data_IF_552990352276
#
_entry.id   IF_552990352276
#
_cell.length_a   1.000
_cell.length_b   1.000
_cell.length_c   1.000
_cell.angle_alpha   90.00
_cell.angle_beta   90.00
_cell.angle_gamma   90.00
#
_symmetry.space_group_name_H-M   'P 1'
#
loop_
_entity.id
_entity.type
_entity.pdbx_description
1 polymer ?
#
# COMPACT_ATOMS: atom_id res chain seq x y z
N UNK A 1 -1.69 41.95 -17.56
CA UNK A 1 -2.74 40.85 -16.65
C UNK A 1 -1.15 40.71 -15.51
N UNK A 2 -1.50 41.27 -14.62
CA UNK A 2 -0.06 40.95 -13.56
C UNK A 2 -0.99 39.80 -12.74
N UNK A 3 -0.48 39.13 -12.21
CA UNK A 3 -1.09 37.61 -11.10
C UNK A 3 0.27 38.21 -10.13
N UNK A 4 -0.64 39.29 -9.18
CA UNK A 4 0.00 38.82 -7.84
C UNK A 4 0.40 37.89 -6.54
N UNK A 5 1.52 37.81 -6.42
CA UNK A 5 1.40 37.04 -4.76
C UNK A 5 -0.04 36.31 -4.51
N UNK A 6 0.45 34.78 -4.24
CA UNK A 6 -0.09 33.88 -3.89
C UNK A 6 0.88 33.59 -2.36
N UNK A 7 1.98 34.07 -1.81
CA UNK A 7 2.71 33.28 -0.72
C UNK A 7 3.08 34.55 -0.08
N UNK A 8 2.84 34.76 1.35
CA UNK A 8 3.21 35.77 2.64
C UNK A 8 4.20 35.92 2.58
N UNK A 9 5.32 35.66 1.81
CA UNK A 9 6.78 36.17 2.09
C UNK A 9 7.32 36.72 1.05
N UNK A 10 7.17 37.83 1.48
CA UNK A 10 8.36 39.15 0.82
C UNK A 10 9.27 38.69 0.04
N UNK A 11 10.26 37.88 0.49
CA UNK A 11 11.70 37.94 0.36
C UNK A 11 11.60 36.75 -1.13
N UNK A 12 10.74 35.99 -1.30
CA UNK A 12 10.86 34.78 -2.19
C UNK A 12 10.04 35.46 -3.52
N UNK A 13 10.53 36.20 -4.37
CA UNK A 13 10.32 36.10 -5.67
C UNK A 13 10.93 35.43 -6.52
N UNK A 14 10.40 34.58 -6.95
CA UNK A 14 10.36 33.54 -7.55
C UNK A 14 10.14 33.63 -8.93
N UNK A 15 11.08 33.34 -10.18
CA UNK A 15 11.15 33.88 -11.70
C UNK A 15 10.38 33.01 -12.19
N UNK A 16 9.43 33.47 -13.07
CA UNK A 16 8.54 32.27 -13.79
C UNK A 16 9.34 31.59 -14.37
N UNK A 17 10.34 31.16 -14.91
CA UNK A 17 11.00 29.74 -14.97
C UNK A 17 10.86 29.00 -14.01
N UNK A 18 11.57 29.61 -12.50
CA UNK A 18 11.64 28.84 -11.18
C UNK A 18 9.96 28.17 -11.05
N UNK A 19 9.03 29.24 -10.59
CA UNK A 19 7.60 28.53 -10.73
C UNK A 19 7.10 27.58 -11.90
N UNK A 20 7.88 27.74 -13.00
CA UNK A 20 7.67 26.59 -13.88
C UNK A 20 8.18 25.15 -13.67
N UNK A 21 9.67 25.20 -12.75
CA UNK A 21 10.07 24.08 -12.47
C UNK A 21 9.38 23.67 -10.92
N UNK A 22 8.96 24.31 -10.40
CA UNK A 22 8.38 24.05 -8.82
C UNK A 22 6.94 23.01 -9.37
N UNK A 23 6.08 23.74 -10.35
CA UNK A 23 4.76 23.28 -10.52
C UNK A 23 5.24 21.71 -11.90
N UNK A 24 6.37 21.75 -12.43
CA UNK A 24 6.76 20.45 -12.85
C UNK A 24 7.29 19.66 -11.66
N UNK A 25 8.03 19.70 -10.73
CA UNK A 25 7.86 18.98 -9.88
C UNK A 25 6.87 18.47 -9.19
N UNK A 26 5.74 19.51 -8.76
CA UNK A 26 4.23 19.30 -8.15
C UNK A 26 3.86 17.98 -8.47
N UNK A 27 3.94 18.46 -10.29
CA UNK A 27 3.11 17.34 -11.08
C UNK A 27 3.86 15.91 -11.18
N UNK A 28 5.10 15.85 -10.94
CA UNK A 28 6.47 14.60 -10.84
C UNK A 28 5.78 13.89 -9.49
N UNK A 29 6.08 14.59 -9.18
CA UNK A 29 5.12 14.12 -7.59
C UNK A 29 4.08 13.31 -7.34
N UNK A 30 2.92 13.94 -8.40
CA UNK A 30 1.67 13.71 -8.35
C UNK A 30 1.34 12.42 -9.16
N UNK A 31 2.36 12.74 -10.47
CA UNK A 31 2.34 11.58 -11.23
C UNK A 31 3.19 9.85 -10.67
N UNK A 32 3.74 10.54 -9.44
CA UNK A 32 4.87 9.45 -8.73
C UNK A 32 4.00 8.77 -7.97
N UNK A 33 2.58 9.30 -7.58
CA UNK A 33 1.72 8.26 -6.77
C UNK A 33 0.96 7.56 -7.37
N UNK A 34 0.73 7.61 -8.86
CA UNK A 34 0.16 6.37 -9.83
C UNK A 34 1.00 5.78 -10.50
N UNK A 35 2.45 5.70 -10.07
CA UNK A 35 3.33 4.86 -10.51
C UNK A 35 3.78 5.81 -12.14
N UNK A 36 3.75 6.97 -12.28
CA UNK A 36 4.33 7.02 -13.63
C UNK A 36 5.29 8.44 -12.99
N UNK A 37 5.38 8.84 -14.07
CA UNK A 37 6.82 9.75 -14.26
C UNK A 37 7.01 10.65 -15.22
N UNK A 38 7.06 11.90 -14.60
CA UNK A 38 7.23 13.50 -15.76
C UNK A 38 7.70 13.06 -17.20
N UNK A 39 8.87 11.85 -17.02
CA UNK A 39 9.20 11.25 -18.55
C UNK A 39 8.57 10.32 -18.86
N UNK A 40 7.48 9.99 -18.76
CA UNK A 40 6.17 9.48 -19.64
C UNK A 40 5.58 10.43 -20.69
N UNK A 41 5.95 11.84 -19.95
CA UNK A 41 5.26 12.85 -21.13
C UNK A 41 6.51 13.76 -22.03
N UNK A 42 7.06 13.14 -22.97
CA UNK A 42 7.97 14.04 -23.52
C UNK A 42 7.37 15.34 -24.12
N UNK A 43 5.90 15.35 -24.18
CA UNK A 43 5.87 16.37 -24.54
C UNK A 43 5.98 18.06 -23.37
N UNK A 44 6.20 17.48 -22.00
CA UNK A 44 6.46 18.38 -20.98
C UNK A 44 8.01 18.72 -20.80
N UNK A 45 8.33 19.89 -20.73
CA UNK A 45 9.82 20.06 -20.05
C UNK A 45 9.99 19.31 -19.22
N UNK A 46 11.27 19.01 -19.17
CA UNK A 46 11.68 18.34 -17.76
C UNK A 46 12.39 19.60 -17.12
N UNK A 47 12.40 19.41 -15.45
CA UNK A 47 12.64 20.43 -14.80
C UNK A 47 14.18 20.02 -14.17
N UNK A 48 15.08 20.45 -13.62
CA UNK A 48 16.39 20.36 -13.28
C UNK A 48 16.48 19.42 -11.79
N UNK A 49 17.23 18.08 -12.23
CA UNK A 49 17.13 16.99 -11.37
C UNK A 49 17.16 17.68 -9.26
N UNK A 50 17.47 18.44 -9.44
CA UNK A 50 17.74 18.76 -7.74
C UNK A 50 15.84 19.20 -7.73
N UNK A 51 15.22 19.74 -8.71
CA UNK A 51 13.72 20.17 -8.04
C UNK A 51 13.03 18.80 -7.84
N UNK A 52 13.39 17.49 -8.65
CA UNK A 52 13.18 16.39 -8.58
C UNK A 52 13.30 15.39 -7.09
N UNK A 53 14.53 15.87 -6.68
CA UNK A 53 15.18 15.15 -5.81
C UNK A 53 15.10 15.54 -3.73
N UNK A 54 13.80 16.26 -4.13
CA UNK A 54 12.67 16.37 -2.72
C UNK A 54 11.67 15.71 -2.45
N UNK A 55 11.41 14.92 -3.45
CA UNK A 55 10.57 13.84 -3.28
C UNK A 55 11.04 12.25 -2.57
N UNK A 56 11.34 12.10 -0.88
CA UNK A 56 11.40 10.88 -0.63
C UNK A 56 9.99 10.15 -0.68
N UNK A 57 10.00 9.30 -1.81
CA UNK A 57 9.04 8.72 -1.97
C UNK A 57 8.96 6.99 -1.24
N UNK A 58 8.50 6.94 0.11
CA UNK A 58 8.23 5.86 0.90
C UNK A 58 7.77 4.75 -0.08
N UNK A 59 8.18 3.96 -0.93
CA UNK A 59 7.84 2.82 -2.05
C UNK A 59 7.66 1.48 -0.89
N UNK A 60 6.63 1.36 0.00
CA UNK A 60 6.52 -0.31 0.37
C UNK A 60 6.89 -0.99 -0.75
N UNK A 61 7.86 -1.41 -1.02
CA UNK A 61 8.73 -2.47 -1.67
C UNK A 61 8.55 -4.08 -0.82
N UNK A 62 8.40 -3.92 0.47
CA UNK A 62 8.46 -4.78 1.31
C UNK A 62 7.27 -4.37 2.24
N UNK A 63 6.25 -5.85 2.85
CA UNK A 63 5.50 -5.74 3.34
C UNK A 63 5.86 -5.60 4.73
N UNK A 64 6.04 -4.75 5.69
CA UNK A 64 6.84 -5.16 6.87
C UNK A 64 5.73 -5.28 7.71
N UNK A 65 4.60 -5.91 7.61
CA UNK A 65 3.57 -6.89 8.76
C UNK A 65 4.01 -8.52 8.48
N UNK A 66 5.11 -8.95 7.22
CA UNK A 66 4.89 -10.10 7.29
C UNK A 66 6.49 -10.61 8.19
N UNK A 67 6.26 -11.53 8.93
CA UNK A 67 7.52 -12.17 9.61
C UNK A 67 8.09 -13.15 8.99
N UNK A 68 9.28 -12.88 8.88
CA UNK A 68 10.23 -13.67 7.80
C UNK A 68 10.17 -15.97 8.72
N UNK A 69 9.31 -16.63 8.10
CA UNK A 69 9.03 -17.98 8.12
C UNK A 69 10.29 -18.51 8.59
N UNK A 70 9.68 -19.67 9.92
CA UNK A 70 11.17 -20.29 10.18
C UNK A 70 11.61 -21.51 9.17
N UNK A 71 10.95 -21.89 8.21
CA UNK A 71 10.85 -23.22 6.38
C UNK A 71 11.05 -22.50 5.48
N UNK A 72 12.24 -22.69 5.06
CA UNK A 72 12.02 -22.64 3.11
C UNK A 72 10.81 -22.44 2.53
N UNK A 73 9.72 -23.04 2.72
CA UNK A 73 8.22 -23.59 2.05
C UNK A 73 7.99 -22.93 2.51
N UNK A 74 7.43 -22.38 3.85
CA UNK A 74 6.79 -21.02 4.51
C UNK A 74 6.70 -19.61 3.93
N UNK A 75 8.46 -19.77 4.16
CA UNK A 75 8.88 -18.25 3.61
C UNK A 75 8.64 -17.98 1.74
N UNK A 76 8.55 -19.26 1.05
CA UNK A 76 8.28 -19.03 -0.36
C UNK A 76 7.16 -18.76 -0.46
N UNK A 77 6.22 -19.68 0.40
CA UNK A 77 4.40 -19.07 0.05
C UNK A 77 3.93 -17.91 0.97
N UNK A 78 4.98 -17.18 1.49
CA UNK A 78 4.83 -15.74 2.29
C UNK A 78 5.21 -14.70 1.12
N UNK A 79 6.55 -15.72 0.21
CA UNK A 79 6.75 -14.19 -0.59
C UNK A 79 5.70 -14.53 -1.69
N UNK A 80 5.10 -15.62 -2.22
CA UNK A 80 4.05 -15.67 -3.24
C UNK A 80 3.02 -14.81 -3.05
N UNK A 81 2.37 -14.88 -1.67
CA UNK A 81 1.22 -14.42 -1.22
C UNK A 81 1.68 -12.98 -1.24
N UNK A 82 2.51 -12.15 -0.25
CA UNK A 82 3.04 -10.80 -0.64
C UNK A 82 3.30 -10.61 -2.19
N UNK A 83 3.66 -10.95 -3.10
CA UNK A 83 3.68 -10.66 -4.19
C UNK A 83 2.28 -10.20 -4.94
N UNK A 84 1.22 -10.93 -4.84
CA UNK A 84 -0.38 -11.19 -5.29
C UNK A 84 -0.51 -9.92 -4.38
N UNK A 85 -0.63 -9.76 -3.14
CA UNK A 85 -0.86 -8.51 -2.54
C UNK A 85 -0.59 -7.22 -3.26
N UNK A 86 0.31 -6.98 -3.76
CA UNK A 86 0.80 -6.46 -4.11
C UNK A 86 0.86 -5.50 -5.47
N UNK A 87 0.72 -6.96 -6.30
CA UNK A 87 -0.14 -6.77 -7.71
C UNK A 87 -1.45 -6.13 -7.77
N UNK A 88 -1.97 -6.47 -6.39
CA UNK A 88 -3.42 -5.89 -6.31
C UNK A 88 -3.21 -4.33 -6.04
N UNK A 89 -2.39 -4.00 -5.10
CA UNK A 89 -2.19 -2.74 -5.03
C UNK A 89 -1.33 -1.66 -6.10
N UNK A 90 -0.97 -2.73 -7.03
CA UNK A 90 -0.77 -2.04 -8.43
C UNK A 90 -1.44 -2.07 -9.72
N UNK A 91 -2.75 -2.69 -9.49
CA UNK A 91 -3.75 -3.01 -10.38
C UNK A 91 -3.01 -4.19 -11.70
N UNK A 92 -1.95 -4.47 -11.01
CA UNK A 92 -1.52 -5.84 -12.10
C UNK A 92 -2.44 -7.01 -11.37
N UNK A 93 -3.55 -7.08 -11.94
CA UNK A 93 -4.19 -8.60 -11.38
C UNK A 93 -5.37 -8.77 -12.62
N UNK A 94 -5.89 -10.17 -13.21
CA UNK A 94 -6.44 -10.22 -13.94
C UNK A 94 -7.96 -10.40 -12.91
N UNK A 95 -8.79 -9.07 -14.28
CA UNK A 95 -9.96 -8.59 -13.65
C UNK A 95 -10.82 -10.27 -13.52
N UNK A 96 -12.21 -10.09 -12.67
CA UNK A 96 -13.39 -11.33 -12.95
C UNK A 96 -13.60 -11.11 -14.56
N UNK A 97 -14.23 -12.18 -15.21
CA UNK A 97 -14.86 -12.24 -16.74
C UNK A 97 -15.83 -11.76 -16.63
N UNK A 98 -16.85 -12.09 -15.62
CA UNK A 98 -17.88 -11.60 -15.44
C UNK A 98 -18.17 -9.98 -15.39
N UNK A 99 -19.19 -9.83 -16.19
CA UNK A 99 -19.46 -8.42 -16.54
C UNK A 99 -20.05 -7.45 -15.58
N UNK A 100 -19.66 -7.23 -14.31
CA UNK A 100 -20.19 -6.68 -13.20
C UNK A 100 -18.96 -5.92 -12.51
N UNK A 101 -18.65 -4.90 -11.91
CA UNK A 101 -18.53 -4.23 -10.63
C UNK A 101 -16.74 -4.18 -10.73
N UNK A 102 -16.96 -2.87 -10.79
CA UNK A 102 -15.39 -2.00 -9.95
C UNK A 102 -15.40 -2.75 -8.85
N UNK A 103 -13.69 -3.46 -8.59
CA UNK A 103 -13.67 -3.56 -6.94
C UNK A 103 -13.63 -5.79 -7.29
N UNK A 104 -13.81 -6.22 -8.09
CA UNK A 104 -13.61 -7.28 -8.16
C UNK A 104 -12.25 -8.37 -7.83
N UNK A 105 -11.58 -8.29 -6.79
CA UNK A 105 -10.44 -9.70 -6.60
C UNK A 105 -11.19 -10.76 -6.79
N UNK A 106 -10.34 -11.84 -7.59
CA UNK A 106 -10.08 -13.32 -7.04
C UNK A 106 -8.90 -13.80 -6.56
N UNK A 107 -9.14 -13.77 -5.48
CA UNK A 107 -8.45 -15.06 -4.45
C UNK A 107 -8.31 -15.88 -4.67
N UNK A 108 -6.49 -16.15 -4.86
CA UNK A 108 -6.07 -17.81 -5.68
C UNK A 108 -6.36 -18.52 -4.62
N UNK A 109 -6.61 -19.85 -5.21
CA UNK A 109 -7.33 -20.88 -4.49
C UNK A 109 -6.42 -21.46 -3.08
N UNK A 110 -4.90 -21.88 -3.69
CA UNK A 110 -3.51 -21.88 -3.15
C UNK A 110 -3.48 -21.31 -1.74
N UNK A 111 -4.61 -19.96 -1.30
CA UNK A 111 -4.14 -18.90 -0.28
C UNK A 111 -5.77 -19.44 0.51
N UNK A 112 -6.77 -20.11 0.08
CA UNK A 112 -7.72 -20.30 0.62
C UNK A 112 -7.91 -21.83 1.09
N UNK A 113 -8.34 -22.36 2.43
CA UNK A 113 -8.93 -23.28 3.18
C UNK A 113 -10.14 -23.67 2.30
N UNK A 114 -10.18 -24.26 1.07
CA UNK A 114 -11.67 -24.77 0.51
C UNK A 114 -12.10 -26.27 1.49
N UNK A 115 -11.30 -26.58 2.27
CA UNK A 115 -11.28 -28.30 2.13
C UNK A 115 -12.06 -28.46 4.02
N UNK A 116 -12.93 -28.86 3.59
CA UNK A 116 -14.44 -29.50 4.33
C UNK A 116 -14.94 -28.99 5.88
N UNK A 117 -16.57 -29.43 5.68
CA UNK A 117 -17.20 -29.23 6.99
C UNK A 117 -17.05 -29.02 8.34
N UNK A 118 -16.47 -28.08 8.45
CA UNK A 118 -16.34 -27.18 9.69
C UNK A 118 -15.30 -26.20 9.94
N UNK A 119 -15.23 -24.98 9.31
CA UNK A 119 -14.36 -23.88 8.47
C UNK A 119 -14.00 -23.55 10.07
N UNK A 120 -14.75 -23.27 11.19
CA UNK A 120 -14.53 -22.38 12.58
C UNK A 120 -13.74 -23.13 13.38
N UNK A 121 -13.95 -24.17 13.13
CA UNK A 121 -12.93 -24.98 14.92
C UNK A 121 -11.77 -25.26 14.75
N UNK A 122 -11.44 -25.55 13.06
CA UNK A 122 -10.13 -25.67 12.73
C UNK A 122 -9.22 -23.94 12.61
N UNK A 123 -10.22 -23.02 12.15
CA UNK A 123 -9.31 -21.58 12.67
C UNK A 123 -9.12 -21.34 13.78
N UNK A 124 -9.87 -21.29 15.03
CA UNK A 124 -9.95 -21.32 16.47
C UNK A 124 -8.49 -21.87 16.82
N UNK A 125 -8.51 -23.76 16.38
CA UNK A 125 -7.45 -24.12 16.84
C UNK A 125 -6.13 -24.12 16.31
N UNK A 126 -6.19 -23.38 14.46
CA UNK A 126 -4.95 -23.17 14.08
C UNK A 126 -4.55 -21.49 14.76
N UNK A 127 -5.60 -20.78 15.18
CA UNK A 127 -4.97 -19.71 15.63
C UNK A 127 -4.68 -19.19 17.00
N UNK A 128 -5.63 -19.93 17.94
CA UNK A 128 -5.34 -20.30 19.23
C UNK A 128 -4.94 -21.59 19.83
N UNK A 129 -4.03 -22.23 19.83
CA UNK A 129 -3.41 -23.70 20.05
C UNK A 129 -3.60 -23.20 21.54
N UNK A 130 -4.33 -24.62 22.18
CA UNK A 130 -4.83 -24.61 23.37
C UNK A 130 -5.15 -23.64 24.78
N UNK A 131 -6.18 -23.05 23.72
CA UNK A 131 -6.89 -21.89 24.16
C UNK A 131 -7.14 -21.48 25.40
N UNK A 132 -7.82 -22.92 25.77
CA UNK A 132 -8.17 -23.20 27.49
C UNK A 132 -7.62 -22.93 28.28
N UNK A 133 -5.91 -23.48 28.06
CA UNK A 133 -5.00 -23.47 28.77
C UNK A 133 -4.21 -21.72 29.19
N UNK A 134 -4.65 -20.84 27.89
CA UNK A 134 -3.76 -19.75 27.82
C UNK A 134 -4.63 -18.61 27.73
N UNK A 135 -5.81 -18.38 27.93
CA UNK A 135 -6.75 -17.99 27.27
C UNK A 135 -6.79 -16.40 28.57
N UNK A 136 -5.78 -16.56 29.87
CA UNK A 136 -5.52 -15.59 30.45
C UNK A 136 -4.12 -15.38 30.53
N UNK A 137 -3.36 -15.85 29.66
CA UNK A 137 -1.82 -15.03 29.76
C UNK A 137 -2.22 -14.05 28.62
N UNK A 138 -1.93 -12.64 29.00
CA UNK A 138 -1.70 -11.66 27.82
C UNK A 138 -0.74 -11.65 26.71
N UNK A 139 0.57 -12.32 26.70
CA UNK A 139 1.51 -12.00 25.55
C UNK A 139 0.73 -13.60 24.80
N UNK A 140 -0.14 -14.17 25.29
CA UNK A 140 -0.14 -15.43 24.40
C UNK A 140 -1.43 -14.77 23.42
N UNK A 141 -2.53 -13.74 24.18
CA UNK A 141 -3.65 -13.02 23.07
C UNK A 141 -2.88 -11.81 22.68
N UNK A 142 -2.13 -11.00 22.70
CA UNK A 142 -1.11 -9.75 22.07
C UNK A 142 -0.08 -10.11 20.88
N UNK A 143 0.33 -11.52 21.21
CA UNK A 143 0.87 -11.79 19.25
C UNK A 143 -0.35 -12.02 18.61
N UNK A 144 -1.44 -12.38 19.03
CA UNK A 144 -2.69 -13.00 17.85
C UNK A 144 -4.02 -11.65 17.74
N UNK A 145 -3.92 -10.77 18.39
CA UNK A 145 -4.69 -9.84 18.38
C UNK A 145 -4.47 -8.88 17.02
N UNK A 146 -5.74 -8.81 16.57
CA UNK A 146 -5.60 -7.79 15.25
C UNK A 146 -6.09 -6.41 16.00
N UNK A 147 -5.37 -5.65 15.93
CA UNK A 147 -5.39 -4.39 16.11
C UNK A 147 -5.98 -3.30 14.73
N UNK A 148 -7.55 -3.07 15.23
CA UNK A 148 -8.18 -2.46 14.22
C UNK A 148 -8.75 -1.28 14.94
N UNK A 149 -8.52 0.16 14.14
CA UNK A 149 -8.68 1.55 14.66
C UNK A 149 -10.13 1.17 15.84
N UNK A 150 -10.08 1.60 16.80
CA UNK A 150 -11.75 2.21 17.52
C UNK A 150 -12.63 2.66 16.28
N UNK A 151 -13.92 1.83 15.98
CA UNK A 151 -15.15 3.36 15.37
C UNK A 151 -15.78 3.47 16.17
N UNK A 152 -14.97 5.34 16.20
CA UNK A 152 -15.60 6.34 17.34
C UNK A 152 -16.85 6.57 16.47
N UNK A 153 -17.27 5.93 15.51
CA UNK A 153 -18.54 6.55 15.02
C UNK A 153 -19.97 6.02 15.48
N UNK A 154 -20.08 5.02 16.44
CA UNK A 154 -21.12 4.63 16.92
C UNK A 154 -21.09 5.05 18.25
N UNK A 155 -21.58 5.97 18.12
CA UNK A 155 -23.08 6.62 19.46
C UNK A 155 -24.12 5.63 19.43
#
# INVERSE_FOLDING_TARGET
MKLTNITANEQLKLNDKQLEFYTLAEIHRLLRSIGKSLKDFTQMPQPPKNYLDCVKLNQLVHNMRINKGTNEVKVQRMKDFAGWVLNIGDGNIERAVDGNVEDDITIPPEFCNIGNENCIDDMIDSTFPDFIQNYKNPNYLSERAILTPTNSTVS
#
